data_IF_486859984150
#
_entry.id   IF_486859984150
#
_cell.length_a   1.000
_cell.length_b   1.000
_cell.length_c   1.000
_cell.angle_alpha   90.00
_cell.angle_beta   90.00
_cell.angle_gamma   90.00
#
_symmetry.space_group_name_H-M   'P 1'
#
loop_
_entity.id
_entity.type
_entity.pdbx_description
1 polymer ?
#
# COMPACT_ATOMS: atom_id res chain seq x y z
N UNK A 1 -10.74 10.60 -9.91
CA UNK A 1 -10.16 9.37 -10.18
C UNK A 1 -11.01 7.95 -8.87
N UNK A 2 -11.30 7.62 -9.70
CA UNK A 2 -11.52 6.16 -9.10
C UNK A 2 -10.81 4.99 -9.41
N UNK A 3 -10.24 4.53 -8.37
CA UNK A 3 -8.86 3.59 -8.13
C UNK A 3 -9.32 1.93 -8.54
N UNK A 4 -8.28 1.46 -9.27
CA UNK A 4 -9.30 -0.44 -8.94
C UNK A 4 -8.94 -0.99 -7.58
N UNK A 5 -8.53 -0.36 -6.65
CA UNK A 5 -9.01 -0.66 -4.99
C UNK A 5 -10.54 -0.83 -4.51
N UNK A 6 -10.96 0.47 -5.45
CA UNK A 6 -12.53 0.68 -4.98
C UNK A 6 -13.28 -0.50 -5.68
N UNK A 7 -13.20 -0.90 -6.83
CA UNK A 7 -13.82 -1.97 -7.55
C UNK A 7 -13.61 -3.29 -6.67
N UNK A 8 -12.09 -3.82 -6.14
CA UNK A 8 -11.77 -4.55 -5.10
C UNK A 8 -12.89 -4.58 -4.16
N UNK A 9 -13.04 -3.56 -3.30
CA UNK A 9 -13.39 -2.99 -1.84
C UNK A 9 -15.26 -3.46 -2.27
N UNK A 10 -15.74 -2.50 -3.74
CA UNK A 10 -17.35 -3.29 -3.78
C UNK A 10 -17.46 -4.78 -3.91
N UNK A 11 -16.51 -5.68 -4.89
CA UNK A 11 -16.13 -6.49 -4.63
C UNK A 11 -16.44 -7.64 -3.27
N UNK A 12 -15.73 -7.23 -2.57
CA UNK A 12 -15.36 -7.43 -1.25
C UNK A 12 -16.88 -7.26 -0.54
N UNK A 13 -17.38 -6.08 -0.53
CA UNK A 13 -18.44 -5.67 0.19
C UNK A 13 -20.09 -6.42 -0.68
N UNK A 14 -20.28 -7.05 -1.54
CA UNK A 14 -20.60 -7.98 -2.61
C UNK A 14 -21.12 -9.16 -1.72
N UNK A 15 -19.67 -9.96 -1.68
CA UNK A 15 -20.03 -11.12 -1.15
C UNK A 15 -20.04 -11.48 0.13
N UNK A 16 -20.00 -10.16 1.18
CA UNK A 16 -20.01 -10.00 2.48
C UNK A 16 -21.69 -9.73 2.60
N UNK A 17 -22.15 -9.01 2.15
CA UNK A 17 -23.36 -8.69 2.15
C UNK A 17 -24.09 -9.57 2.98
N UNK A 18 -24.09 -10.66 2.20
CA UNK A 18 -25.40 -11.80 3.13
C UNK A 18 -24.39 -13.28 3.55
N UNK A 19 -25.05 -13.82 4.11
CA UNK A 19 -24.43 -15.28 4.53
C UNK A 19 -24.54 -15.97 3.39
N UNK A 20 -25.43 -15.78 2.29
CA UNK A 20 -26.00 -16.91 1.36
C UNK A 20 -24.66 -16.59 -0.27
N UNK A 21 -24.61 -15.16 -0.18
CA UNK A 21 -23.20 -14.56 -1.33
C UNK A 21 -21.82 -14.97 -0.61
N UNK A 22 -21.37 -15.14 1.04
CA UNK A 22 -20.17 -15.33 1.21
C UNK A 22 -20.18 -17.50 0.74
N UNK A 23 -21.36 -17.87 1.25
CA UNK A 23 -21.51 -19.28 0.93
C UNK A 23 -21.03 -19.77 -0.48
N UNK A 24 -22.09 -18.90 -1.18
CA UNK A 24 -21.44 -19.20 -2.59
C UNK A 24 -19.51 -18.90 -2.98
N UNK A 25 -19.41 -17.74 -2.53
CA UNK A 25 -17.98 -17.50 -2.05
C UNK A 25 -16.76 -18.20 -2.08
N UNK A 26 -17.40 -18.97 -1.27
CA UNK A 26 -16.52 -20.51 -0.36
C UNK A 26 -16.37 -21.75 -1.46
N UNK A 27 -17.52 -21.69 -2.34
CA UNK A 27 -17.23 -22.98 -3.12
C UNK A 27 -16.90 -22.59 -4.44
N UNK A 28 -16.48 -21.25 -4.55
CA UNK A 28 -15.70 -20.37 -5.91
C UNK A 28 -13.82 -21.03 -5.21
N UNK A 29 -14.13 -20.37 -4.35
CA UNK A 29 -12.53 -20.64 -3.78
C UNK A 29 -12.26 -22.01 -3.70
N UNK A 30 -13.17 -23.29 -3.12
CA UNK A 30 -12.96 -25.02 -3.24
C UNK A 30 -13.32 -25.02 -4.78
N UNK A 31 -13.40 -24.57 -5.39
CA UNK A 31 -13.68 -24.37 -7.13
C UNK A 31 -11.76 -24.28 -8.02
N UNK A 32 -11.79 -22.67 -7.14
CA UNK A 32 -10.47 -22.52 -7.77
C UNK A 32 -9.27 -22.84 -7.15
N UNK A 33 -9.65 -23.88 -6.21
CA UNK A 33 -8.03 -24.51 -5.97
C UNK A 33 -7.43 -23.17 -5.04
N UNK A 34 -7.84 -22.10 -3.75
CA UNK A 34 -7.00 -21.00 -3.31
C UNK A 34 -6.50 -22.10 -2.08
N UNK A 35 -5.10 -21.79 -2.27
CA UNK A 35 -4.76 -22.56 -0.63
C UNK A 35 -4.95 -21.80 -0.11
N UNK A 36 -5.34 -20.62 -0.11
CA UNK A 36 -5.56 -19.67 1.15
C UNK A 36 -7.10 -19.86 2.03
N UNK A 37 -6.83 -19.94 3.26
CA UNK A 37 -8.08 -20.44 4.30
C UNK A 37 -8.32 -18.95 5.13
N UNK A 38 -7.36 -17.64 4.60
CA UNK A 38 -8.13 -16.44 5.12
C UNK A 38 -9.41 -15.93 4.77
N UNK A 39 -10.22 -15.45 5.86
CA UNK A 39 -11.01 -14.49 5.67
C UNK A 39 -11.25 -12.88 4.54
N UNK A 40 -11.36 -12.94 3.45
CA UNK A 40 -11.66 -11.49 2.89
C UNK A 40 -12.64 -10.60 3.88
N UNK A 41 -11.62 -9.14 3.65
CA UNK A 41 -12.09 -8.32 4.80
C UNK A 41 -11.87 -7.04 4.37
N UNK A 42 -12.78 -6.03 4.59
CA UNK A 42 -13.00 -5.14 4.09
C UNK A 42 -11.77 -3.90 4.60
N UNK A 43 -11.04 -2.82 4.18
CA UNK A 43 -9.82 -2.01 4.73
C UNK A 43 -10.59 -0.71 5.50
N UNK A 44 -9.91 -0.06 6.04
CA UNK A 44 -10.54 1.01 7.02
C UNK A 44 -9.94 2.43 5.62
N UNK A 45 -10.67 2.52 4.76
CA UNK A 45 -10.28 3.60 3.64
C UNK A 45 -9.28 4.46 3.83
N UNK A 46 -9.01 5.14 5.10
CA UNK A 46 -7.95 6.12 5.80
C UNK A 46 -6.98 5.76 6.22
N UNK A 47 -6.91 4.32 6.15
CA UNK A 47 -5.89 3.77 6.91
C UNK A 47 -5.11 2.72 5.88
N UNK A 48 -4.14 3.22 5.06
CA UNK A 48 -3.11 2.65 4.15
C UNK A 48 -2.37 1.16 4.61
N UNK A 49 -2.24 0.87 6.04
CA UNK A 49 -1.81 -0.20 6.75
C UNK A 49 -3.00 -1.48 6.65
N UNK A 50 -4.10 -0.84 6.68
CA UNK A 50 -5.67 -1.73 6.70
C UNK A 50 -5.48 -1.80 5.26
N UNK A 51 -4.98 -1.17 3.98
CA UNK A 51 -5.30 -1.32 2.66
C UNK A 51 -4.71 -2.16 2.26
N UNK A 52 -3.78 -1.97 2.23
CA UNK A 52 -1.94 -3.19 2.40
C UNK A 52 -3.06 -4.44 2.87
N UNK A 53 -2.86 -4.76 3.54
CA UNK A 53 -3.49 -6.33 4.72
C UNK A 53 -4.66 -6.20 3.59
N UNK A 54 -5.61 -5.71 3.24
CA UNK A 54 -6.99 -6.09 2.10
C UNK A 54 -6.28 -6.49 1.19
N UNK A 55 -5.35 -5.85 0.49
CA UNK A 55 -4.92 -6.23 -0.81
C UNK A 55 -4.11 -7.46 -0.97
N UNK A 56 -3.00 -7.59 -0.13
CA UNK A 56 -2.13 -8.61 0.02
C UNK A 56 -3.02 -9.86 0.79
N UNK A 57 -4.05 -9.79 0.91
CA UNK A 57 -5.09 -10.96 1.49
C UNK A 57 -6.24 -11.13 0.13
N UNK A 58 -6.72 -10.40 -0.75
CA UNK A 58 -8.15 -10.85 -1.62
C UNK A 58 -7.27 -10.26 -2.67
N UNK A 59 -5.90 -10.38 -2.97
CA UNK A 59 -5.06 -11.18 -4.33
C UNK A 59 -4.80 -12.70 -4.76
N UNK A 60 -5.04 -13.01 -3.07
CA UNK A 60 -4.75 -14.77 -3.36
C UNK A 60 -6.01 -15.05 -3.95
N UNK A 61 -7.20 -14.67 -3.84
CA UNK A 61 -8.70 -15.13 -4.33
C UNK A 61 -9.21 -14.57 -5.58
N UNK A 62 -8.24 -14.03 -6.67
CA UNK A 62 -8.10 -13.18 -7.88
C UNK A 62 -9.51 -14.30 -8.35
N UNK A 63 -8.71 -16.13 -8.51
CA UNK A 63 -9.44 -16.87 -9.46
C UNK A 63 -11.11 -16.91 -8.69
N UNK A 64 -10.68 -16.85 -7.14
CA UNK A 64 -12.52 -17.25 -7.06
C UNK A 64 -13.43 -16.10 -6.93
N UNK A 65 -12.90 -14.51 -7.44
CA UNK A 65 -13.86 -13.15 -7.72
C UNK A 65 -14.05 -14.08 -9.48
N UNK A 66 -13.00 -13.87 -10.39
CA UNK A 66 -13.61 -14.22 -11.80
C UNK A 66 -14.36 -15.78 -11.53
N UNK A 67 -14.15 -16.79 -10.99
CA UNK A 67 -15.78 -17.66 -10.93
C UNK A 67 -16.57 -17.35 -10.61
N UNK A 68 -16.54 -16.26 -9.13
CA UNK A 68 -17.74 -16.12 -8.82
C UNK A 68 -18.43 -15.18 -10.04
N UNK A 69 -18.05 -14.31 -10.72
CA UNK A 69 -18.73 -13.69 -12.02
C UNK A 69 -19.87 -14.69 -12.81
N UNK A 70 -18.73 -15.95 -13.14
CA UNK A 70 -19.73 -16.49 -13.91
C UNK A 70 -20.62 -17.43 -12.92
N UNK A 71 -20.19 -17.77 -12.17
CA UNK A 71 -22.00 -18.55 -10.83
C UNK A 71 -23.20 -17.41 -10.76
N UNK A 72 -22.93 -16.43 -10.40
CA UNK A 72 -23.67 -15.31 -10.53
C UNK A 72 -24.10 -14.02 -11.01
N UNK A 73 -24.94 -14.39 -12.11
CA UNK A 73 -25.16 -13.32 -13.11
C UNK A 73 -25.32 -11.91 -12.35
N UNK A 74 -25.97 -11.90 -10.83
CA UNK A 74 -26.85 -10.52 -10.13
C UNK A 74 -25.33 -10.25 -9.85
N UNK A 75 -24.30 -10.94 -9.90
CA UNK A 75 -22.82 -10.28 -9.39
C UNK A 75 -22.29 -9.19 -10.23
N UNK A 76 -22.71 -9.53 -11.23
CA UNK A 76 -22.18 -8.01 -12.82
C UNK A 76 -23.45 -7.04 -12.54
N UNK A 77 -24.08 -7.18 -12.59
CA UNK A 77 -25.26 -6.56 -12.65
C UNK A 77 -25.44 -5.37 -11.81
N UNK A 78 -25.02 -6.16 -9.99
CA UNK A 78 -24.96 -4.97 -8.82
C UNK A 78 -23.91 -4.08 -9.32
N UNK A 79 -23.01 -4.70 -9.38
CA UNK A 79 -21.20 -4.22 -9.50
C UNK A 79 -21.59 -3.04 -10.49
N UNK A 80 -21.69 -3.44 -11.64
CA UNK A 80 -22.38 -2.26 -12.90
C UNK A 80 -22.98 -0.69 -12.15
N UNK A 81 -23.74 -1.11 -10.98
CA UNK A 81 -24.73 0.07 -10.35
C UNK A 81 -23.98 0.47 -9.67
N UNK A 82 -22.66 -0.01 -8.88
CA UNK A 82 -22.01 0.43 -7.65
C UNK A 82 -21.02 1.16 -8.37
N UNK A 83 -21.06 2.68 -8.02
CA UNK A 83 -19.82 3.87 -7.88
C UNK A 83 -20.59 4.98 -8.79
N UNK A 84 -19.94 6.41 -8.99
CA UNK A 84 -20.38 7.77 -9.60
C UNK A 84 -20.49 7.04 -11.05
N UNK A 85 -21.77 7.70 -11.45
CA UNK A 85 -22.50 7.59 -12.53
C UNK A 85 -20.83 8.17 -13.57
N UNK A 86 -21.27 7.33 -14.58
CA UNK A 86 -20.09 6.73 -15.92
C UNK A 86 -20.34 8.73 -16.50
N UNK A 87 -18.93 9.28 -16.46
CA UNK A 87 -18.57 10.71 -16.76
C UNK A 87 -18.10 10.57 -18.28
N UNK A 88 -18.27 10.99 -19.06
CA UNK A 88 -17.87 10.91 -20.74
C UNK A 88 -16.10 11.04 -20.46
N UNK A 89 -15.37 11.35 -19.98
CA UNK A 89 -14.22 11.68 -19.47
C UNK A 89 -13.74 11.15 -18.74
N UNK A 90 -14.18 10.61 -17.83
CA UNK A 90 -14.06 9.64 -16.42
C UNK A 90 -13.42 7.94 -17.15
N UNK A 91 -12.62 6.72 -16.64
CA UNK A 91 -12.83 5.69 -16.53
C UNK A 91 -13.95 5.30 -16.05
N UNK A 92 -14.33 4.08 -16.51
CA UNK A 92 -15.53 3.27 -16.05
C UNK A 92 -15.27 2.85 -14.88
N UNK A 93 -15.94 2.91 -14.08
CA UNK A 93 -15.92 2.78 -12.75
C UNK A 93 -16.40 1.41 -12.04
N UNK A 94 -17.41 1.31 -12.69
CA UNK A 94 -18.56 0.12 -12.06
C UNK A 94 -17.96 -1.38 -12.60
N UNK A 95 -18.86 -2.17 -12.31
CA UNK A 95 -18.81 -3.41 -12.63
C UNK A 95 -17.53 -4.51 -11.67
N UNK A 96 -17.31 -5.52 -12.12
CA UNK A 96 -16.78 -6.45 -11.25
C UNK A 96 -15.55 -6.11 -11.62
N UNK A 97 -14.58 -6.81 -10.35
CA UNK A 97 -13.13 -5.90 -11.15
C UNK A 97 -12.49 -6.86 -12.02
N UNK A 98 -11.28 -6.38 -12.79
CA UNK A 98 -10.48 -6.94 -14.17
C UNK A 98 -9.48 -7.05 -14.09
N UNK A 99 -8.56 -7.94 -14.83
CA UNK A 99 -7.39 -8.68 -14.99
C UNK A 99 -6.79 -7.17 -14.92
N UNK A 100 -6.72 -6.17 -15.47
CA UNK A 100 -6.06 -4.59 -15.39
C UNK A 100 -6.15 -4.68 -13.49
N UNK A 101 -6.91 -4.80 -13.09
CA UNK A 101 -7.04 -3.98 -11.46
C UNK A 101 -6.60 -5.24 -10.70
N UNK A 102 -6.15 -6.52 -11.39
CA UNK A 102 -5.17 -7.30 -10.27
C UNK A 102 -3.78 -6.84 -10.74
N UNK A 103 -3.59 -6.95 -11.80
CA UNK A 103 -2.24 -6.37 -11.85
C UNK A 103 -2.00 -5.12 -11.03
N UNK A 104 -2.72 -4.31 -11.38
CA UNK A 104 -2.78 -2.78 -10.33
C UNK A 104 -1.80 -3.47 -9.11
N UNK A 105 -3.51 -4.33 -8.65
CA UNK A 105 -3.43 -4.71 -6.78
C UNK A 105 -2.00 -5.21 -6.60
N UNK A 106 -1.47 -6.14 -7.63
CA UNK A 106 -0.28 -6.60 -7.32
C UNK A 106 0.78 -5.73 -7.49
N UNK A 107 1.15 -4.69 -7.74
CA UNK A 107 1.95 -3.36 -8.05
C UNK A 107 1.94 -2.87 -6.74
N UNK A 108 0.39 -2.17 -7.11
CA UNK A 108 0.43 -1.23 -5.76
C UNK A 108 0.37 -1.59 -4.49
N UNK A 109 0.32 -2.90 -4.06
CA UNK A 109 0.63 -3.91 -2.69
C UNK A 109 1.75 -3.63 -2.22
N UNK A 110 2.77 -3.84 -3.24
CA UNK A 110 4.23 -4.00 -2.80
C UNK A 110 4.81 -2.51 -2.50
N UNK A 111 4.09 -1.25 -3.15
CA UNK A 111 4.11 0.02 -2.74
C UNK A 111 3.65 0.33 -1.28
N UNK A 112 2.25 0.13 -1.05
CA UNK A 112 2.03 0.07 0.32
C UNK A 112 2.50 -1.04 1.29
N UNK A 113 3.24 -2.45 0.94
CA UNK A 113 4.30 -2.81 1.71
C UNK A 113 4.96 -2.24 2.48
N UNK A 114 5.72 -1.47 1.48
CA UNK A 114 7.09 -0.82 2.27
C UNK A 114 6.52 0.27 3.29
N UNK A 115 5.61 0.93 2.93
CA UNK A 115 4.92 1.79 4.44
C UNK A 115 4.21 0.89 5.36
N UNK A 116 3.67 -0.16 5.24
CA UNK A 116 3.22 -1.26 6.19
C UNK A 116 4.59 -1.39 7.07
N UNK A 117 5.83 -2.08 6.64
CA UNK A 117 6.58 -2.30 7.47
C UNK A 117 7.79 -1.48 8.10
N UNK A 118 7.60 0.05 7.23
CA UNK A 118 8.45 0.93 7.89
C UNK A 118 7.47 1.54 9.33
N UNK A 119 5.89 1.43 9.30
CA UNK A 119 5.07 1.67 10.14
C UNK A 119 5.36 1.00 11.39
N UNK A 120 5.12 -0.61 11.46
CA UNK A 120 5.59 -1.51 12.33
C UNK A 120 7.00 -1.18 12.64
N UNK A 121 7.60 -0.80 11.84
CA UNK A 121 9.34 -0.66 12.52
C UNK A 121 9.49 0.63 13.89
N UNK A 122 8.64 1.46 13.10
CA UNK A 122 8.72 2.38 14.14
C UNK A 122 7.65 2.30 14.94
N UNK A 123 6.64 1.87 15.19
CA UNK A 123 5.35 1.14 16.20
C UNK A 123 5.54 0.85 17.22
N UNK A 124 7.32 0.15 17.58
CA UNK A 124 7.64 -1.26 18.11
C UNK A 124 7.79 -0.21 19.79
N UNK A 125 7.06 -1.12 20.62
CA UNK A 125 7.25 -0.54 21.99
C UNK A 125 8.29 -1.31 22.94
N UNK A 126 9.30 -2.41 22.12
CA UNK A 126 9.98 -3.13 23.01
C UNK A 126 11.57 -2.97 22.75
N UNK A 127 11.33 -1.65 22.23
CA UNK A 127 12.92 -1.38 22.09
C UNK A 127 13.01 0.06 21.54
N UNK A 128 13.75 0.88 21.70
CA UNK A 128 14.17 2.41 21.40
C UNK A 128 14.23 2.52 19.73
N UNK A 129 12.84 3.27 19.06
CA UNK A 129 12.72 3.95 18.07
C UNK A 129 13.45 4.90 17.48
N UNK A 130 13.35 6.47 18.31
CA UNK A 130 13.43 7.37 18.26
C UNK A 130 14.65 7.27 17.53
N UNK A 131 16.15 7.29 17.54
CA UNK A 131 17.17 6.54 16.98
C UNK A 131 16.79 6.15 15.74
N UNK A 132 16.30 5.87 15.07
CA UNK A 132 16.36 5.16 13.58
C UNK A 132 15.19 6.12 12.55
N UNK A 133 13.73 7.24 13.10
CA UNK A 133 13.36 7.51 12.92
C UNK A 133 14.06 8.62 11.94
N UNK A 134 15.08 9.24 11.61
CA UNK A 134 16.17 9.63 10.55
C UNK A 134 15.70 8.74 9.54
N UNK A 135 16.25 8.12 9.43
CA UNK A 135 16.75 6.70 8.55
C UNK A 135 15.40 6.56 7.95
N UNK A 136 14.55 5.82 8.58
CA UNK A 136 13.19 5.78 7.96
C UNK A 136 12.35 7.07 7.41
N UNK A 137 12.75 8.49 7.47
CA UNK A 137 12.32 9.44 7.07
C UNK A 137 12.62 9.71 5.86
N UNK A 138 14.20 9.36 5.76
CA UNK A 138 15.03 9.34 4.25
C UNK A 138 13.95 8.09 3.37
N UNK A 139 14.46 6.55 3.92
CA UNK A 139 13.48 5.62 3.39
C UNK A 139 12.29 6.10 2.29
N UNK A 140 11.62 6.99 3.45
CA UNK A 140 10.37 6.97 2.50
C UNK A 140 10.23 8.08 1.33
N UNK A 141 11.20 9.21 1.45
CA UNK A 141 11.68 10.25 0.07
C UNK A 141 11.91 9.13 -0.83
N UNK A 142 13.03 8.17 -0.74
CA UNK A 142 13.38 7.15 -2.05
C UNK A 142 12.51 6.68 -2.44
N UNK A 143 11.92 6.05 -1.43
CA UNK A 143 10.43 5.39 -2.28
C UNK A 143 9.38 6.24 -2.56
N UNK A 144 9.50 7.09 -2.18
CA UNK A 144 8.34 8.45 -3.36
C UNK A 144 9.33 9.02 -4.56
N UNK A 145 10.26 9.06 -4.38
CA UNK A 145 10.96 9.39 -5.75
C UNK A 145 10.99 7.92 -6.82
N UNK A 146 11.37 6.92 -6.44
CA UNK A 146 11.30 5.60 -7.34
C UNK A 146 9.87 5.05 -7.76
N UNK A 147 8.79 5.73 -7.02
CA UNK A 147 7.20 5.31 -7.36
C UNK A 147 7.04 6.51 -8.14
N UNK A 148 7.23 7.63 -7.93
CA UNK A 148 7.00 8.75 -8.71
C UNK A 148 6.92 8.44 -10.41
N UNK A 149 8.35 7.80 -10.82
CA UNK A 149 8.76 7.77 -11.77
C UNK A 149 8.15 6.28 -12.14
N UNK A 150 8.10 5.79 -11.93
CA UNK A 150 7.15 4.07 -11.38
C UNK A 150 5.81 4.01 -12.57
N UNK A 151 6.02 3.20 -13.90
CA UNK A 151 4.94 3.30 -14.96
C UNK A 151 4.33 1.97 -14.54
N UNK A 152 2.71 1.66 -13.89
CA UNK A 152 1.71 1.02 -13.48
C UNK A 152 0.58 1.13 -15.32
N UNK A 153 1.47 -0.42 -15.65
CA UNK A 153 -0.15 -0.39 -17.15
C UNK A 153 -1.21 0.56 -17.36
N UNK A 154 -0.68 0.95 -18.31
CA UNK A 154 -1.45 2.32 -19.20
C UNK A 154 -2.60 3.35 -18.39
N UNK A 155 -2.45 3.41 -17.42
CA UNK A 155 -2.97 3.72 -16.13
C UNK A 155 -2.32 4.63 -14.95
N UNK A 156 -0.74 5.00 -15.89
CA UNK A 156 0.44 5.75 -15.31
C UNK A 156 -0.07 7.22 -14.25
N UNK A 157 -1.10 7.81 -15.17
CA UNK A 157 -1.54 9.24 -14.59
C UNK A 157 -2.27 8.83 -12.93
N UNK A 158 -3.05 7.88 -12.84
CA UNK A 158 -3.32 7.64 -11.48
C UNK A 158 -2.32 7.27 -9.79
N UNK A 159 -1.61 6.34 -10.53
CA UNK A 159 -0.21 6.46 -9.58
C UNK A 159 0.58 7.16 -9.19
N UNK A 160 0.79 7.98 -10.35
CA UNK A 160 1.80 8.92 -10.49
C UNK A 160 0.87 10.02 -10.10
N UNK A 161 -0.17 10.80 -9.98
CA UNK A 161 -0.82 11.69 -9.58
C UNK A 161 -0.60 11.29 -7.54
N UNK A 162 -0.81 9.94 -7.47
CA UNK A 162 -0.61 9.65 -5.71
C UNK A 162 0.16 10.05 -5.32
N UNK A 163 1.21 9.39 -6.12
CA UNK A 163 2.74 9.32 -5.57
C UNK A 163 3.09 10.91 -5.31
N UNK A 164 2.94 11.78 -6.68
CA UNK A 164 3.65 13.41 -6.24
C UNK A 164 2.51 14.22 -5.29
N UNK A 165 1.69 13.52 -4.93
CA UNK A 165 0.31 14.38 -3.65
C UNK A 165 1.26 13.94 -2.33
N UNK A 166 1.89 12.17 -2.48
CA UNK A 166 2.57 11.66 -1.18
C UNK A 166 3.46 12.20 -1.13
N UNK A 167 4.71 12.74 -2.10
CA UNK A 167 5.63 13.69 -2.10
C UNK A 167 5.24 15.15 -1.69
N UNK A 168 4.43 15.56 -1.99
CA UNK A 168 3.57 16.65 -2.08
C UNK A 168 3.67 17.27 -0.10
N UNK A 169 3.25 15.90 0.25
CA UNK A 169 2.96 16.09 1.37
C UNK A 169 3.91 15.49 2.75
N UNK A 170 4.82 15.22 1.94
CA UNK A 170 5.99 14.16 2.79
C UNK A 170 6.93 15.78 2.53
N UNK A 171 7.34 16.48 1.93
CA UNK A 171 8.02 17.84 1.53
C UNK A 171 7.51 19.24 2.48
N UNK A 172 6.24 19.17 2.78
CA UNK A 172 5.49 19.84 3.57
C UNK A 172 6.16 19.99 4.84
N UNK A 173 6.22 18.29 5.35
CA UNK A 173 6.64 18.19 7.16
C UNK A 173 8.01 17.95 7.23
N UNK A 174 8.78 17.25 6.21
CA UNK A 174 9.62 16.75 6.24
C UNK A 174 11.29 17.16 5.34
N UNK A 175 10.23 18.29 4.21
CA UNK A 175 11.80 19.00 2.93
C UNK A 175 12.62 19.48 3.67
N UNK A 176 11.98 20.48 4.70
CA UNK A 176 12.73 21.23 5.49
C UNK A 176 13.43 21.06 6.50
N UNK A 177 14.77 20.54 7.05
CA UNK A 177 14.82 20.17 8.52
C UNK A 177 14.72 20.98 9.50
N UNK A 178 14.86 22.76 8.96
CA UNK A 178 15.04 23.44 9.85
C UNK A 178 13.30 23.59 10.69
N UNK A 179 12.47 23.11 9.71
CA UNK A 179 11.21 23.09 10.28
C UNK A 179 11.06 21.94 11.04
N UNK A 180 11.66 21.09 10.88
CA UNK A 180 11.85 19.39 11.45
C UNK A 180 11.73 19.24 12.94
N UNK A 181 11.16 18.51 13.51
CA UNK A 181 11.59 18.32 14.58
C UNK A 181 13.06 18.00 15.56
N UNK A 182 13.88 18.55 16.06
CA UNK A 182 15.06 18.22 16.24
C UNK A 182 15.61 17.61 16.92
N UNK A 183 14.43 16.80 18.14
CA UNK A 183 15.29 15.83 18.91
C UNK A 183 15.35 14.84 17.63
N UNK A 184 14.67 14.91 16.53
CA UNK A 184 14.60 13.30 15.29
C UNK A 184 16.73 13.25 15.25
N UNK A 185 16.50 14.71 15.34
CA UNK A 185 18.61 14.28 14.33
C UNK A 185 19.27 14.13 16.53
N UNK A 186 18.85 14.58 17.63
CA UNK A 186 19.63 14.47 18.91
C UNK A 186 19.44 13.16 18.50
N UNK A 187 18.34 12.76 18.71
CA UNK A 187 18.08 10.76 19.00
C UNK A 187 19.39 10.28 18.06
N UNK A 188 19.36 10.32 16.21
CA UNK A 188 19.81 10.00 15.68
C UNK A 188 21.54 10.19 15.70
N UNK A 189 22.23 11.22 16.63
CA UNK A 189 23.25 11.25 17.02
C UNK A 189 23.63 10.74 18.42
N UNK A 190 22.86 10.35 18.89
CA UNK A 190 23.37 9.78 19.94
C UNK A 190 22.87 8.02 19.99
N UNK A 191 22.94 7.32 18.51
CA UNK A 191 23.04 6.06 18.74
C UNK A 191 24.20 5.67 18.38
N UNK A 192 24.48 4.75 19.31
CA UNK A 192 26.11 4.44 19.08
C UNK A 192 26.63 3.78 17.68
N UNK A 193 25.58 3.07 16.76
CA UNK A 193 25.98 2.64 15.68
C UNK A 193 26.83 3.56 14.99
N UNK A 194 26.11 4.48 14.81
CA UNK A 194 27.50 5.52 14.18
C UNK A 194 28.32 6.21 14.97
N UNK A 195 28.02 6.17 16.41
CA UNK A 195 29.58 6.69 16.61
C UNK A 195 31.21 6.00 16.43
N UNK A 196 30.22 4.23 16.08
CA UNK A 196 32.04 3.25 15.91
C UNK A 196 32.35 4.08 14.34
N UNK A 197 31.51 4.51 13.44
CA UNK A 197 31.73 4.94 12.49
C UNK A 197 32.48 6.68 12.23
N UNK A 198 32.07 6.92 13.05
CA UNK A 198 32.83 8.54 13.14
C UNK A 198 34.15 8.31 13.74
N UNK A 199 34.02 7.49 15.11
CA UNK A 199 35.57 6.93 15.52
C UNK A 199 36.48 6.15 14.48
N UNK A 200 36.11 5.73 13.47
CA UNK A 200 36.78 4.76 12.62
C UNK A 200 37.12 5.86 11.58
N UNK A 201 36.29 7.17 11.37
CA UNK A 201 36.59 7.86 10.00
C UNK A 201 37.85 8.82 11.14
N UNK A 202 37.32 9.63 12.30
CA UNK A 202 38.27 9.89 12.84
C UNK A 202 40.34 9.48 12.99
N UNK A 203 40.01 7.98 13.16
CA UNK A 203 40.85 7.74 13.37
C UNK A 203 41.85 7.57 12.24
N UNK A 204 41.08 7.34 11.13
CA UNK A 204 41.68 7.05 9.55
C UNK A 204 42.33 8.67 9.49
N UNK A 205 41.67 9.86 9.63
CA UNK A 205 41.80 11.20 9.53
C UNK A 205 42.81 11.46 10.79
N UNK A 206 43.53 10.77 11.67
CA UNK A 206 44.69 11.59 12.60
C UNK A 206 46.00 10.17 12.39
N UNK A 207 45.50 9.25 11.68
CA UNK A 207 46.51 7.58 12.22
C UNK A 207 47.05 7.81 10.44
N UNK A 208 46.34 8.23 9.58
CA UNK A 208 47.13 8.25 8.33
C UNK A 208 47.81 9.78 7.93
N UNK A 209 48.15 10.49 8.59
CA UNK A 209 48.48 12.29 8.42
C UNK A 209 49.69 11.95 9.45
N UNK A 210 50.23 11.11 10.17
CA UNK A 210 51.12 10.84 11.16
C UNK A 210 52.40 9.89 10.68
#
# INVERSE_FOLDING_TARGET
MCHPVNRIRHAIKFVRASPTRLDVFKKCVQLSKVASKGLINIDVATRWNSTFLMLDNVEKFERAFEQYALHDPNYKTELEKTGPEPKPDALDQQGPPTQSDWVYVCEFKQFLQHFYDLTNKVSGTKYVTANTFLEEIADVNFLLGEWSDHVICGDDEIFKCMALKMKAKYEKYWGDPEKMNKYIFIAAILDPRYVVDWLLFFCQLYVCCS
#
